data_IF_513554875977
#
_entry.id   IF_513554875977
#
_cell.length_a   1.000
_cell.length_b   1.000
_cell.length_c   1.000
_cell.angle_alpha   90.00
_cell.angle_beta   90.00
_cell.angle_gamma   90.00
#
_symmetry.space_group_name_H-M   'P 1'
#
loop_
_entity.id
_entity.type
_entity.pdbx_description
1 polymer ?
#
# COMPACT_ATOMS: atom_id res chain seq x y z
N UNK A 1 -16.17 2.24 22.03
CA UNK A 1 -16.22 2.71 20.87
C UNK A 1 -15.07 3.97 20.96
N UNK A 2 -14.15 4.23 19.86
CA UNK A 2 -13.37 5.05 19.76
C UNK A 2 -13.65 6.49 19.11
N UNK A 3 -13.16 7.61 19.72
CA UNK A 3 -13.49 8.71 19.47
C UNK A 3 -12.64 8.98 17.63
N UNK A 4 -14.06 9.51 16.96
CA UNK A 4 -13.02 9.74 15.61
C UNK A 4 -12.63 11.76 15.74
N UNK A 5 -11.47 11.67 15.14
CA UNK A 5 -11.38 13.29 14.84
C UNK A 5 -10.85 13.70 13.20
N UNK A 6 -11.59 14.44 12.35
CA UNK A 6 -11.26 14.56 10.92
C UNK A 6 -10.18 15.81 10.90
N UNK A 7 -9.13 15.35 10.19
CA UNK A 7 -8.06 16.43 10.20
C UNK A 7 -7.86 16.66 9.13
N UNK A 8 -7.45 18.12 8.96
CA UNK A 8 -7.22 19.16 7.73
C UNK A 8 -5.68 19.38 7.40
N UNK A 9 -5.87 19.17 6.41
CA UNK A 9 -4.86 19.68 5.51
C UNK A 9 -4.52 20.81 5.68
N UNK A 10 -3.25 21.41 6.13
CA UNK A 10 -2.79 22.80 6.03
C UNK A 10 -1.88 23.31 5.59
N UNK A 11 -1.01 22.26 4.97
CA UNK A 11 0.01 22.75 3.81
C UNK A 11 0.93 21.97 3.56
N UNK A 12 1.97 21.95 2.51
CA UNK A 12 3.20 21.52 2.48
C UNK A 12 4.39 22.21 2.74
N UNK A 13 4.78 21.38 3.41
CA UNK A 13 5.97 21.60 4.11
C UNK A 13 7.44 21.61 3.10
N UNK A 14 8.46 22.04 3.65
CA UNK A 14 9.50 22.53 2.72
C UNK A 14 10.46 20.92 2.30
N UNK A 15 10.15 20.39 3.34
CA UNK A 15 10.37 18.66 2.87
C UNK A 15 10.06 18.27 1.31
N UNK A 16 8.65 18.69 1.27
CA UNK A 16 8.03 18.33 0.56
C UNK A 16 6.47 17.31 0.76
N UNK A 17 6.66 17.10 2.22
CA UNK A 17 5.50 16.48 3.25
C UNK A 17 4.37 17.08 2.97
N UNK A 18 2.82 17.19 3.14
CA UNK A 18 1.70 17.39 3.82
C UNK A 18 1.59 17.38 4.66
N UNK A 19 1.37 18.59 5.36
CA UNK A 19 1.47 18.94 7.10
C UNK A 19 -0.40 18.38 7.00
N UNK A 20 -0.62 17.48 8.26
CA UNK A 20 -2.18 18.22 8.47
C UNK A 20 -2.22 17.97 10.34
N UNK A 21 -3.43 18.69 10.61
CA UNK A 21 -3.56 19.35 11.66
C UNK A 21 -4.68 18.55 12.22
N UNK A 22 -4.85 18.08 13.45
CA UNK A 22 -7.13 18.00 14.04
C UNK A 22 -6.49 19.05 14.71
N UNK A 23 -8.33 19.92 14.48
CA UNK A 23 -8.86 20.85 15.10
C UNK A 23 -9.11 20.56 15.89
N UNK A 24 -9.57 19.13 16.46
CA UNK A 24 -10.30 18.74 17.87
C UNK A 24 -9.06 18.04 19.30
N UNK A 25 -8.48 17.61 18.59
CA UNK A 25 -7.41 17.68 19.85
C UNK A 25 -5.68 18.13 19.89
N UNK A 26 -5.19 18.90 18.43
CA UNK A 26 -4.11 19.49 18.42
C UNK A 26 -3.37 18.39 17.60
N UNK A 27 -3.16 17.31 17.94
CA UNK A 27 -2.47 16.35 17.07
C UNK A 27 -1.88 16.65 15.51
N UNK A 28 -0.59 17.10 15.26
CA UNK A 28 -0.19 17.21 14.38
C UNK A 28 1.07 16.68 13.46
N UNK A 29 0.99 16.22 12.19
CA UNK A 29 1.64 14.90 11.51
C UNK A 29 1.83 15.82 10.09
N UNK A 30 3.44 15.45 9.48
CA UNK A 30 3.64 15.10 8.23
C UNK A 30 3.43 13.75 7.43
N UNK A 31 2.86 14.17 6.43
CA UNK A 31 2.48 12.94 5.48
C UNK A 31 3.52 12.98 4.26
N UNK A 32 4.35 12.11 4.10
CA UNK A 32 4.91 11.61 2.99
C UNK A 32 3.91 11.06 1.65
N UNK A 33 3.85 11.55 0.85
CA UNK A 33 3.11 10.66 -0.37
C UNK A 33 4.20 9.67 -1.01
N UNK A 34 3.66 8.74 -1.89
CA UNK A 34 4.12 7.92 -2.40
C UNK A 34 4.97 8.22 -3.12
N UNK A 35 6.37 7.89 -4.08
CA UNK A 35 6.55 6.66 -3.84
C UNK A 35 7.36 6.20 -2.73
N UNK A 36 8.01 7.22 -1.78
CA UNK A 36 8.43 6.84 -0.24
C UNK A 36 7.81 7.44 0.72
N UNK A 37 6.75 6.46 1.21
CA UNK A 37 5.55 7.07 2.30
C UNK A 37 6.14 7.32 2.88
N UNK A 38 6.00 7.94 4.42
CA UNK A 38 6.61 8.26 5.45
C UNK A 38 5.21 9.17 6.16
N UNK A 39 5.62 9.08 7.61
CA UNK A 39 4.85 9.57 8.51
C UNK A 39 5.67 9.80 9.69
N UNK A 40 6.02 11.49 10.13
CA UNK A 40 5.92 11.77 11.31
C UNK A 40 5.50 12.83 11.83
N UNK A 41 5.25 12.11 13.47
CA UNK A 41 4.38 12.96 14.41
C UNK A 41 5.01 14.10 14.56
N UNK A 42 4.34 15.39 14.72
CA UNK A 42 4.80 16.84 14.82
C UNK A 42 4.53 16.76 16.65
N UNK A 43 3.03 16.78 16.48
CA UNK A 43 2.25 17.02 18.22
C UNK A 43 1.72 16.21 18.31
N UNK A 44 1.34 15.07 19.35
CA UNK A 44 0.70 14.05 19.55
C UNK A 44 -0.62 14.38 19.57
N UNK A 45 -0.88 15.33 20.56
CA UNK A 45 -2.77 15.66 20.82
C UNK A 45 -3.20 14.50 21.87
N UNK A 46 -4.13 13.73 21.04
CA UNK A 46 -4.70 12.51 21.54
C UNK A 46 -4.78 11.22 20.77
N UNK A 47 -3.71 10.81 21.16
CA UNK A 47 -3.67 9.28 20.60
C UNK A 47 -4.38 7.94 20.94
N UNK A 48 -5.62 8.27 21.30
CA UNK A 48 -6.58 7.32 21.80
C UNK A 48 -7.47 7.46 20.67
N UNK A 49 -8.03 8.53 20.07
CA UNK A 49 -8.49 8.80 19.09
C UNK A 49 -8.27 8.26 17.71
N UNK A 50 -9.38 7.74 17.29
CA UNK A 50 -9.01 7.60 15.23
C UNK A 50 -8.53 8.84 14.48
N UNK A 51 -7.85 9.03 13.78
CA UNK A 51 -7.51 10.19 13.14
C UNK A 51 -7.50 9.92 11.59
N UNK A 52 -8.48 10.74 11.35
CA UNK A 52 -9.12 10.66 9.14
C UNK A 52 -8.85 12.04 8.59
N UNK A 53 -8.18 11.80 7.85
CA UNK A 53 -7.86 13.03 6.64
C UNK A 53 -8.23 12.69 5.44
N UNK A 54 -9.16 13.52 4.71
CA UNK A 54 -9.93 13.06 3.38
C UNK A 54 -9.32 14.49 2.71
N UNK A 55 -8.44 13.45 1.61
CA UNK A 55 -7.82 14.33 -0.01
C UNK A 55 -8.78 14.98 -0.88
N UNK A 56 -8.85 15.91 -1.16
CA UNK A 56 -9.87 16.65 -2.41
C UNK A 56 -9.15 16.60 -3.46
N UNK A 57 -9.69 16.27 -4.36
CA UNK A 57 -8.99 15.86 -5.88
C UNK A 57 -8.91 17.64 -6.44
N UNK A 58 -7.75 17.39 -6.42
CA UNK A 58 -7.00 19.06 -7.45
C UNK A 58 -7.75 19.05 -8.99
N UNK A 59 -8.29 20.19 -9.20
CA UNK A 59 -9.23 20.35 -10.69
C UNK A 59 -8.59 20.66 -11.05
N UNK A 60 -6.97 21.31 -11.09
CA UNK A 60 -5.86 21.71 -11.92
C UNK A 60 -5.07 20.21 -12.60
N UNK A 61 -5.15 19.68 -11.86
CA UNK A 61 -4.31 18.06 -12.04
C UNK A 61 -5.15 17.73 -13.17
N UNK A 62 -4.09 17.19 -14.37
CA UNK A 62 -3.85 16.57 -15.36
C UNK A 62 -3.98 14.95 -15.19
N UNK A 63 -3.20 14.58 -14.96
CA UNK A 63 -3.09 12.94 -14.70
C UNK A 63 -4.53 12.73 -13.04
N UNK A 64 -4.97 11.23 -13.16
CA UNK A 64 -5.92 10.88 -12.28
C UNK A 64 -5.03 10.51 -11.50
N UNK A 65 -4.01 10.24 -11.16
CA UNK A 65 -3.44 10.08 -10.16
C UNK A 65 -2.98 11.16 -9.13
N UNK A 66 -2.35 12.50 -9.74
CA UNK A 66 -1.74 13.39 -9.37
C UNK A 66 -3.08 14.37 -8.91
N UNK A 67 -4.37 14.42 -9.18
CA UNK A 67 -5.42 14.49 -8.12
C UNK A 67 -5.16 14.04 -7.51
N UNK A 68 -5.06 13.44 -6.64
CA UNK A 68 -4.72 12.84 -4.96
C UNK A 68 -3.55 12.89 -4.82
N UNK A 69 -2.81 13.54 -5.14
CA UNK A 69 -1.23 14.05 -4.82
C UNK A 69 -0.37 12.13 -4.57
N UNK A 70 -1.37 11.42 -5.42
CA UNK A 70 -0.21 10.52 -5.87
C UNK A 70 0.72 10.39 -7.20
N UNK A 71 1.91 10.02 -7.31
CA UNK A 71 2.97 10.13 -8.07
C UNK A 71 2.57 9.46 -9.49
N UNK A 72 3.25 9.76 -10.45
CA UNK A 72 2.95 8.99 -11.93
C UNK A 72 2.63 7.69 -11.96
N UNK A 73 1.41 6.64 -12.11
CA UNK A 73 1.42 5.22 -12.07
C UNK A 73 2.80 4.85 -12.88
N UNK A 74 3.41 4.32 -11.81
CA UNK A 74 4.95 3.46 -12.80
C UNK A 74 4.20 2.16 -13.00
N UNK A 75 4.51 2.20 -14.54
CA UNK A 75 4.29 0.93 -15.27
C UNK A 75 5.56 -0.37 -14.89
N UNK A 76 6.06 -1.18 -13.71
CA UNK A 76 6.79 -2.42 -13.81
C UNK A 76 6.48 -3.60 -14.38
N UNK A 77 7.57 -3.17 -15.60
CA UNK A 77 7.37 -4.28 -16.99
C UNK A 77 7.48 -5.52 -16.26
N UNK A 78 6.32 -6.83 -16.23
CA UNK A 78 6.07 -7.81 -16.14
C UNK A 78 7.32 -8.66 -16.44
N UNK A 79 8.69 -9.36 -15.66
CA UNK A 79 9.26 -9.83 -16.25
C UNK A 79 8.74 -11.28 -17.07
N UNK A 80 9.80 -11.19 -18.47
CA UNK A 80 9.43 -12.30 -18.98
C UNK A 80 8.68 -13.58 -18.45
N UNK A 81 7.54 -14.35 -19.11
CA UNK A 81 6.94 -15.52 -18.61
C UNK A 81 8.36 -16.27 -18.73
N UNK A 82 8.69 -17.19 -17.31
CA UNK A 82 9.60 -18.00 -17.42
C UNK A 82 8.83 -19.28 -18.85
N UNK A 83 10.07 -19.70 -19.25
CA UNK A 83 9.43 -20.74 -19.88
C UNK A 83 9.09 -21.77 -19.19
N UNK A 84 7.69 -22.78 -19.48
CA UNK A 84 6.94 -23.31 -18.44
C UNK A 84 8.08 -24.39 -17.90
N UNK A 85 7.89 -24.10 -16.84
CA UNK A 85 8.78 -24.66 -15.41
C UNK A 85 8.81 -26.29 -15.78
N UNK A 86 10.16 -26.67 -16.18
CA UNK A 86 10.26 -28.09 -16.35
C UNK A 86 9.55 -29.32 -15.31
N UNK A 87 8.81 -30.07 -16.36
CA UNK A 87 8.28 -31.12 -15.31
C UNK A 87 8.78 -31.72 -14.18
N UNK A 88 8.75 -32.00 -12.86
CA UNK A 88 9.78 -32.46 -11.65
C UNK A 88 10.27 -33.69 -12.66
N UNK A 89 12.07 -33.85 -11.93
CA UNK A 89 12.73 -34.74 -12.34
C UNK A 89 12.37 -36.15 -11.26
N UNK A 90 13.05 -37.26 -11.61
CA UNK A 90 12.44 -38.31 -10.47
C UNK A 90 12.93 -38.42 -9.20
N UNK A 91 13.84 -37.44 -8.73
CA UNK A 91 13.89 -37.26 -7.25
C UNK A 91 12.48 -36.53 -6.57
N UNK A 92 12.07 -35.16 -7.30
CA UNK A 92 10.86 -34.50 -7.07
C UNK A 92 9.90 -35.12 -7.44
N UNK A 93 9.44 -35.76 -8.10
CA UNK A 93 8.38 -37.16 -7.98
C UNK A 93 8.54 -37.76 -6.94
N UNK A 94 9.41 -37.95 -6.83
CA UNK A 94 9.65 -39.32 -5.58
C UNK A 94 9.53 -38.70 -4.15
N UNK A 95 9.97 -37.48 -3.99
CA UNK A 95 9.39 -36.79 -2.59
C UNK A 95 7.83 -36.23 -3.00
N UNK A 96 7.60 -36.02 -3.91
CA UNK A 96 5.88 -35.44 -4.39
C UNK A 96 5.02 -36.84 -3.97
N UNK A 97 5.39 -38.03 -4.21
CA UNK A 97 4.85 -38.99 -4.15
C UNK A 97 4.96 -39.28 -2.22
N UNK A 98 5.99 -39.33 -1.65
CA UNK A 98 5.75 -39.51 0.13
C UNK A 98 5.19 -38.31 0.46
N UNK A 99 5.01 -37.28 0.00
CA UNK A 99 4.66 -36.37 0.84
C UNK A 99 2.47 -36.37 0.13
N UNK A 100 2.50 -38.02 -0.86
CA UNK A 100 1.00 -37.87 -1.33
C UNK A 100 0.23 -37.28 -2.30
N UNK A 101 1.34 -36.52 -2.85
CA UNK A 101 0.99 -35.71 -4.29
C UNK A 101 1.37 -36.51 -5.55
N UNK A 102 0.84 -36.58 -6.17
CA UNK A 102 0.64 -37.24 -7.82
C UNK A 102 0.43 -36.09 -8.60
N UNK A 103 2.07 -36.18 -9.77
CA UNK A 103 2.16 -35.20 -10.43
C UNK A 103 1.29 -35.31 -11.85
N UNK A 104 1.81 -36.45 -11.96
CA UNK A 104 0.63 -37.24 -13.34
C UNK A 104 -0.70 -37.21 -13.52
N UNK A 105 -1.75 -36.90 -12.67
CA UNK A 105 -2.79 -36.30 -12.47
C UNK A 105 -3.76 -37.27 -12.54
N UNK A 106 -3.98 -38.52 -11.62
CA UNK A 106 -4.94 -39.58 -11.01
C UNK A 106 -5.86 -38.47 -10.10
N UNK A 107 -7.19 -37.83 -10.13
CA UNK A 107 -7.84 -37.38 -9.53
C UNK A 107 -8.02 -35.91 -8.69
N UNK A 108 -7.82 -34.72 -8.60
CA UNK A 108 -7.91 -33.84 -8.12
C UNK A 108 -9.49 -33.44 -8.29
N UNK A 109 -10.62 -34.55 -7.74
CA UNK A 109 -11.89 -33.96 -8.23
C UNK A 109 -12.87 -35.27 -7.50
N UNK A 110 -12.94 -35.47 -6.29
CA UNK A 110 -13.99 -35.97 -5.65
C UNK A 110 -14.21 -35.57 -4.98
#
# INVERSE_FOLDING_TARGET
MRVIHEMKLVGRLASGADEWSCPTCGRRIALRQPPHPDLTILEEGDETAVHVGVIQPDPAASAAAEKYGLGPIQEIPRPPRPVAPEPPDAQDRAWLADIGISWDGGDAAA
#
